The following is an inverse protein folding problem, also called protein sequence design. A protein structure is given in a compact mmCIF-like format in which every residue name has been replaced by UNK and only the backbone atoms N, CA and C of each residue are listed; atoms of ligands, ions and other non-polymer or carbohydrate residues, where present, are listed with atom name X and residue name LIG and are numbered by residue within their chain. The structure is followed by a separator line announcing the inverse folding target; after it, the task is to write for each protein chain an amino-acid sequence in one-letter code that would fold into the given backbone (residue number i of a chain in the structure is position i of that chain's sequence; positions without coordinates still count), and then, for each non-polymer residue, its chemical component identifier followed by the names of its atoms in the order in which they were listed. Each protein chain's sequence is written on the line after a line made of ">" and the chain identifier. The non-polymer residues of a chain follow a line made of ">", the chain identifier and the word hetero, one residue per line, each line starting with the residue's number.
data_IF_779332781839
#
_entry.id   IF_779332781839
#
_cell.length_a   1.000
_cell.length_b   1.000
_cell.length_c   1.000
_cell.angle_alpha   90.00
_cell.angle_beta   90.00
_cell.angle_gamma   90.00
#
_symmetry.space_group_name_H-M   'P 1'
#
loop_
_entity.id
_entity.type
_entity.pdbx_description
1 polymer ?
#
# COMPACT_ATOMS: atom_id res chain seq x y z
N UNK A 1 -43.51 -67.30 -39.19
CA UNK A 1 -43.95 -67.66 -37.60
C UNK A 1 -42.65 -66.60 -37.05
N UNK A 2 -43.49 -65.41 -36.65
CA UNK A 2 -42.93 -64.68 -35.72
C UNK A 2 -43.38 -65.05 -34.35
N UNK A 3 -42.55 -64.88 -33.66
CA UNK A 3 -42.42 -64.85 -31.85
C UNK A 3 -41.98 -63.44 -31.33
N UNK A 4 -42.90 -62.95 -31.19
CA UNK A 4 -42.79 -61.81 -30.08
C UNK A 4 -42.44 -61.78 -28.53
N UNK A 5 -41.05 -61.19 -27.93
CA UNK A 5 -41.07 -61.14 -26.75
C UNK A 5 -41.57 -59.84 -26.06
N UNK A 6 -41.75 -59.92 -24.90
CA UNK A 6 -42.15 -58.89 -24.02
C UNK A 6 -40.97 -58.58 -23.04
N UNK A 7 -40.85 -57.45 -22.67
CA UNK A 7 -39.59 -56.93 -21.94
C UNK A 7 -40.68 -56.02 -20.66
N UNK A 8 -40.47 -56.55 -19.42
CA UNK A 8 -41.11 -55.49 -18.32
C UNK A 8 -40.49 -54.63 -18.38
N UNK A 9 -41.21 -53.55 -18.46
CA UNK A 9 -40.65 -52.03 -18.02
C UNK A 9 -41.18 -51.75 -16.54
N UNK A 10 -40.62 -52.33 -15.65
CA UNK A 10 -40.82 -52.08 -14.15
C UNK A 10 -39.57 -52.08 -13.42
N UNK A 11 -38.02 -51.18 -13.38
CA UNK A 11 -37.24 -51.24 -12.43
C UNK A 11 -36.64 -50.09 -12.34
N UNK A 12 -36.93 -48.86 -12.85
CA UNK A 12 -36.41 -47.72 -13.16
C UNK A 12 -36.99 -46.45 -12.47
N UNK A 13 -38.42 -46.57 -11.93
CA UNK A 13 -38.82 -45.39 -11.15
C UNK A 13 -38.30 -45.42 -9.18
N UNK A 14 -37.81 -46.62 -8.79
CA UNK A 14 -37.49 -46.48 -7.92
C UNK A 14 -36.25 -46.75 -7.25
N UNK A 15 -35.18 -46.07 -8.34
CA UNK A 15 -33.91 -45.51 -8.33
C UNK A 15 -33.56 -44.18 -8.16
N UNK A 16 -34.46 -43.63 -8.68
CA UNK A 16 -34.43 -42.18 -8.83
C UNK A 16 -35.10 -41.39 -7.33
N UNK A 17 -35.77 -42.09 -7.02
CA UNK A 17 -36.46 -41.72 -5.62
C UNK A 17 -35.50 -41.58 -4.32
N UNK A 18 -34.28 -42.22 -4.49
CA UNK A 18 -33.45 -42.49 -3.26
C UNK A 18 -32.09 -41.47 -3.14
N UNK A 19 -31.96 -41.36 -4.73
CA UNK A 19 -31.57 -40.21 -5.06
C UNK A 19 -31.45 -38.84 -4.71
N UNK A 20 -32.74 -38.71 -4.85
CA UNK A 20 -33.21 -37.15 -4.27
C UNK A 20 -33.60 -36.76 -2.95
N UNK A 21 -33.40 -37.70 -1.99
CA UNK A 21 -33.33 -37.10 -0.39
C UNK A 21 -32.20 -37.53 -0.10
N UNK A 22 -30.76 -37.45 -0.62
CA UNK A 22 -29.70 -37.43 0.15
C UNK A 22 -28.79 -36.17 -0.71
N UNK A 23 -29.61 -35.21 -1.12
CA UNK A 23 -29.21 -33.99 -1.76
C UNK A 23 -29.20 -33.16 -0.90
N UNK A 24 -30.54 -33.22 -0.04
CA UNK A 24 -31.23 -32.14 1.28
C UNK A 24 -30.56 -31.53 2.23
N UNK A 25 -29.42 -32.83 2.75
CA UNK A 25 -29.30 -32.63 3.76
C UNK A 25 -27.93 -32.20 4.22
N UNK A 26 -27.25 -31.42 3.22
CA UNK A 26 -25.77 -30.56 3.50
C UNK A 26 -26.20 -28.86 3.29
N UNK A 27 -27.21 -28.52 3.82
CA UNK A 27 -27.11 -27.35 4.23
C UNK A 27 -26.11 -27.08 5.28
N UNK A 28 -24.75 -27.01 5.03
CA UNK A 28 -23.81 -25.86 5.96
C UNK A 28 -24.50 -24.81 5.67
N UNK A 29 -24.92 -24.21 7.07
CA UNK A 29 -25.47 -23.01 7.77
C UNK A 29 -23.79 -22.27 7.42
N UNK A 30 -23.75 -21.86 6.16
CA UNK A 30 -23.25 -20.44 6.12
C UNK A 30 -23.06 -19.39 7.43
N UNK A 31 -22.40 -19.67 8.13
CA UNK A 31 -22.24 -18.10 9.58
C UNK A 31 -21.94 -17.54 8.36
N UNK A 32 -22.68 -16.32 8.62
CA UNK A 32 -22.39 -14.83 7.92
C UNK A 32 -21.12 -14.58 8.84
N UNK A 33 -19.84 -15.27 8.35
CA UNK A 33 -18.56 -14.33 8.80
C UNK A 33 -18.78 -12.49 8.37
N UNK A 34 -18.61 -11.71 9.96
CA UNK A 34 -18.67 -10.47 9.83
C UNK A 34 -17.41 -10.01 9.13
N UNK A 35 -17.50 -9.34 7.75
CA UNK A 35 -16.31 -8.82 6.75
C UNK A 35 -16.65 -7.27 6.33
N UNK A 36 -15.89 -6.21 6.33
CA UNK A 36 -15.82 -4.66 6.06
C UNK A 36 -15.64 -5.10 4.70
N UNK A 37 -16.72 -4.51 4.40
CA UNK A 37 -16.40 -4.67 2.36
C UNK A 37 -16.73 -2.69 1.78
N UNK A 38 -15.87 -3.02 0.48
CA UNK A 38 -15.72 -1.52 0.40
C UNK A 38 -16.58 -2.02 -1.65
N UNK A 39 -18.11 -1.77 -1.54
CA UNK A 39 -18.92 -1.62 -2.69
C UNK A 39 -18.66 -0.41 -3.00
N UNK A 40 -18.52 -0.09 -4.28
CA UNK A 40 -19.34 1.26 -4.93
C UNK A 40 -21.08 1.46 -4.64
N UNK A 41 -21.21 2.40 -3.47
CA UNK A 41 -22.23 2.88 -3.65
C UNK A 41 -22.08 3.35 -1.71
N UNK A 42 -22.90 2.48 -0.76
CA UNK A 42 -22.97 2.83 0.40
C UNK A 42 -21.75 2.39 1.27
N UNK A 43 -21.08 3.58 1.66
CA UNK A 43 -19.75 3.72 2.43
C UNK A 43 -20.77 3.29 4.26
N UNK A 44 -20.17 2.34 4.64
CA UNK A 44 -20.21 2.80 6.55
C UNK A 44 -19.42 2.10 7.08
N UNK A 45 -17.98 2.60 7.53
CA UNK A 45 -16.91 1.58 8.29
C UNK A 45 -17.77 0.81 9.05
N UNK A 46 -17.11 -0.15 9.62
CA UNK A 46 -17.59 -1.36 10.70
C UNK A 46 -17.31 -0.80 11.81
N UNK A 47 -18.08 -0.40 13.00
CA UNK A 47 -17.69 -0.16 14.10
C UNK A 47 -17.48 -1.46 15.37
N UNK A 48 -16.20 -0.58 15.31
CA UNK A 48 -15.40 -1.87 15.95
C UNK A 48 -15.19 -1.12 17.32
N UNK A 49 -15.24 -2.09 18.55
CA UNK A 49 -14.30 -2.18 19.80
C UNK A 49 -12.67 -2.52 19.90
N UNK A 50 -12.35 -1.63 20.68
CA UNK A 50 -10.54 -1.92 20.68
C UNK A 50 -10.30 -1.68 21.95
N UNK A 51 -10.15 -2.51 22.85
CA UNK A 51 -10.04 -1.80 24.50
C UNK A 51 -8.73 -2.00 24.47
N UNK A 52 -8.71 -0.82 25.65
CA UNK A 52 -6.78 -0.76 26.34
C UNK A 52 -6.22 -2.12 27.07
N UNK A 53 -5.27 -2.59 26.51
CA UNK A 53 -4.86 -3.60 26.90
C UNK A 53 -4.60 -3.59 28.39
N UNK A 54 -4.78 -4.94 29.06
CA UNK A 54 -4.25 -4.99 30.33
C UNK A 54 -3.22 -4.96 30.69
N UNK A 55 -2.39 -3.82 31.49
CA UNK A 55 -1.07 -4.31 31.72
C UNK A 55 -0.80 -5.69 32.92
N UNK A 56 -0.62 -6.34 32.90
CA UNK A 56 -0.01 -7.56 33.92
C UNK A 56 0.88 -7.00 35.28
N UNK A 57 1.47 -5.65 34.88
CA UNK A 57 2.22 -4.95 35.51
C UNK A 57 2.64 -3.71 35.34
N UNK A 58 2.81 -2.59 36.22
CA UNK A 58 2.99 -0.79 35.77
C UNK A 58 3.49 -0.92 34.78
N UNK A 59 4.39 -1.66 34.21
CA UNK A 59 5.24 -0.72 33.22
C UNK A 59 4.35 -1.57 31.64
N UNK A 60 4.06 -2.04 32.41
CA UNK A 60 2.93 -2.97 30.78
C UNK A 60 1.56 -2.21 30.15
N UNK A 61 1.22 -2.13 31.55
CA UNK A 61 -0.03 -0.72 31.59
C UNK A 61 0.04 0.26 30.55
N UNK A 62 1.33 1.21 30.93
CA UNK A 62 1.45 2.13 29.48
C UNK A 62 1.52 1.51 28.56
N UNK A 63 2.32 0.72 28.61
CA UNK A 63 2.49 -0.01 26.71
C UNK A 63 1.60 -0.97 26.05
N UNK A 64 0.47 -0.96 26.71
CA UNK A 64 -1.10 -1.54 27.04
C UNK A 64 -2.02 -0.22 26.15
N UNK A 65 -1.94 0.28 27.03
CA UNK A 65 -2.85 1.80 26.23
C UNK A 65 -2.35 2.06 25.56
N UNK A 66 -1.07 2.34 25.06
CA UNK A 66 -0.33 2.69 23.84
C UNK A 66 -0.43 2.10 22.82
N UNK A 67 -0.82 0.53 22.60
CA UNK A 67 -0.66 -0.60 21.96
C UNK A 67 -1.92 -0.15 20.90
N UNK A 68 -3.01 -0.04 22.07
CA UNK A 68 -4.43 0.23 21.57
C UNK A 68 -5.22 1.07 21.07
N UNK A 69 -4.39 2.17 21.54
CA UNK A 69 -4.27 3.81 20.97
C UNK A 69 -3.72 3.63 19.42
N UNK A 70 -2.58 2.76 19.51
CA UNK A 70 -2.46 3.08 17.68
C UNK A 70 -2.54 2.02 17.00
N UNK A 71 -3.51 1.14 17.38
CA UNK A 71 -4.40 0.18 16.58
C UNK A 71 -5.80 1.00 16.06
N UNK A 72 -6.46 1.24 17.13
CA UNK A 72 -7.41 2.26 17.12
C UNK A 72 -7.21 3.32 15.70
N UNK A 73 -5.98 4.35 16.09
CA UNK A 73 -5.46 4.85 14.81
C UNK A 73 -5.31 4.09 13.29
N UNK A 74 -4.75 3.41 13.48
CA UNK A 74 -4.78 2.55 12.41
C UNK A 74 -5.82 2.06 11.69
N UNK A 75 -7.28 1.33 12.46
CA UNK A 75 -7.81 1.12 11.98
C UNK A 75 -8.77 1.84 10.92
N UNK A 76 -8.95 3.28 12.15
CA UNK A 76 -9.69 4.69 11.54
C UNK A 76 -9.05 4.89 10.42
N UNK A 77 -7.62 5.04 9.97
CA UNK A 77 -6.56 5.62 9.21
C UNK A 77 -7.31 5.12 7.74
N UNK A 78 -7.66 3.49 7.60
CA UNK A 78 -8.08 2.95 6.60
C UNK A 78 -9.24 3.48 6.05
N UNK A 79 -10.45 3.81 6.74
CA UNK A 79 -11.47 4.07 6.63
C UNK A 79 -12.23 2.93 6.00
N UNK A 80 -11.58 1.81 6.67
CA UNK A 80 -12.76 0.91 6.75
C UNK A 80 -13.39 0.61 8.20
N UNK A 81 -12.87 0.77 9.09
CA UNK A 81 -13.24 0.52 10.56
C UNK A 81 -13.56 2.20 11.09
N UNK A 82 -14.67 1.88 12.03
CA UNK A 82 -14.83 2.77 12.95
C UNK A 82 -14.86 2.53 14.15
N UNK A 83 -13.57 2.89 14.83
CA UNK A 83 -13.48 2.28 16.54
C UNK A 83 -14.48 3.25 17.62
N UNK A 84 -14.81 2.73 18.42
CA UNK A 84 -15.42 2.77 18.74
C UNK A 84 -15.03 3.85 20.42
N UNK A 85 -15.26 4.63 21.11
CA UNK A 85 -14.68 5.71 21.79
C UNK A 85 -14.96 4.89 23.40
N UNK A 86 -13.75 4.43 23.70
CA UNK A 86 -13.05 3.67 24.86
C UNK A 86 -14.19 4.02 26.28
N UNK A 87 -14.18 5.42 26.69
CA UNK A 87 -15.06 5.91 27.03
C UNK A 87 -17.16 4.87 27.44
N UNK A 88 -16.81 4.62 26.44
CA UNK A 88 -17.96 4.42 26.08
C UNK A 88 -18.40 2.78 26.89
N UNK A 89 -17.17 2.04 27.43
CA UNK A 89 -16.97 0.67 27.32
C UNK A 89 -17.58 0.06 29.13
N UNK A 90 -18.59 -0.87 28.96
CA UNK A 90 -19.57 -1.22 30.22
C UNK A 90 -17.92 -1.26 30.95
N UNK A 91 -17.24 -2.54 30.71
CA UNK A 91 -16.39 -3.30 31.26
C UNK A 91 -14.86 -3.85 30.42
N UNK A 92 -14.10 -4.02 31.44
CA UNK A 92 -13.10 -5.02 30.62
C UNK A 92 -13.23 -6.28 30.61
N UNK A 93 -12.73 -6.92 29.71
CA UNK A 93 -12.51 -8.19 29.09
C UNK A 93 -11.18 -8.51 29.04
N UNK A 94 -11.30 -10.29 29.95
CA UNK A 94 -9.98 -10.34 30.25
C UNK A 94 -9.82 -11.88 28.66
N UNK A 95 -8.14 -11.56 28.52
CA UNK A 95 -7.68 -12.93 27.81
C UNK A 95 -8.15 -13.89 28.02
N UNK A 96 -8.51 -15.14 27.20
CA UNK A 96 -9.21 -16.80 27.70
C UNK A 96 -10.14 -16.52 28.20
N UNK A 97 -11.15 -15.53 28.14
CA UNK A 97 -12.44 -15.91 29.01
C UNK A 97 -13.41 -14.96 28.19
N UNK A 98 -14.26 -15.46 27.20
CA UNK A 98 -15.49 -15.28 26.02
C UNK A 98 -15.85 -14.11 26.73
N UNK A 99 -16.24 -13.28 25.97
CA UNK A 99 -16.06 -11.47 26.26
C UNK A 99 -18.19 -11.96 26.54
N UNK A 100 -18.30 -10.98 26.70
CA UNK A 100 -20.04 -10.65 27.58
C UNK A 100 -20.54 -9.77 26.12
N UNK A 101 -20.88 -10.51 25.12
CA UNK A 101 -20.86 -9.87 23.75
C UNK A 101 -22.58 -9.32 23.92
N UNK A 102 -23.15 -9.73 24.87
CA UNK A 102 -24.70 -8.62 25.23
C UNK A 102 -23.91 -6.92 25.39
N UNK A 103 -23.35 -7.00 25.68
CA UNK A 103 -22.76 -5.55 26.52
C UNK A 103 -22.33 -4.75 25.03
N UNK A 104 -21.09 -5.35 24.51
CA UNK A 104 -20.76 -4.88 23.33
C UNK A 104 -22.31 -4.79 21.97
N UNK A 105 -23.29 -5.34 21.70
CA UNK A 105 -24.16 -5.75 20.84
C UNK A 105 -24.81 -3.90 21.37
N UNK A 106 -24.99 -3.22 22.42
CA UNK A 106 -25.60 -2.15 23.16
C UNK A 106 -24.71 -1.41 22.54
N UNK A 107 -23.49 -1.66 22.65
CA UNK A 107 -22.81 -0.40 21.81
C UNK A 107 -22.59 -0.56 20.35
N UNK A 108 -23.09 -1.14 19.75
CA UNK A 108 -23.19 -1.75 18.13
C UNK A 108 -21.44 -2.17 17.73
N UNK A 109 -21.27 -2.60 18.50
CA UNK A 109 -19.74 -3.29 17.72
C UNK A 109 -20.25 -4.35 17.47
N UNK A 110 -19.35 -4.55 15.98
CA UNK A 110 -19.34 -6.05 14.95
C UNK A 110 -18.52 -6.58 15.39
N UNK A 111 -17.24 -6.00 15.76
CA UNK A 111 -15.68 -6.66 16.14
C UNK A 111 -15.85 -6.20 17.15
N UNK A 112 -14.95 -7.19 18.21
CA UNK A 112 -14.38 -7.00 19.36
C UNK A 112 -12.87 -7.42 19.66
N UNK A 113 -11.80 -6.56 19.74
CA UNK A 113 -10.33 -6.51 19.78
C UNK A 113 -10.24 -6.22 21.55
N UNK A 114 -9.53 -7.06 22.03
CA UNK A 114 -8.48 -7.67 23.44
C UNK A 114 -7.64 -7.53 23.64
N UNK A 115 -6.93 -7.44 24.31
CA UNK A 115 -5.26 -7.73 24.90
C UNK A 115 -5.05 -7.41 26.43
N UNK A 116 -3.45 -8.35 26.36
CA UNK A 116 -2.72 -7.84 27.47
C UNK A 116 -1.04 -7.85 27.14
N UNK A 117 -1.29 -6.98 28.00
CA UNK A 117 0.63 -7.05 27.89
C UNK A 117 1.65 -7.49 29.17
N UNK A 118 2.37 -8.10 29.10
CA UNK A 118 3.19 -8.27 30.21
C UNK A 118 4.89 -8.25 30.23
N UNK A 119 5.73 -7.87 31.53
CA UNK A 119 6.92 -7.80 31.01
C UNK A 119 7.67 -9.27 31.85
N UNK A 120 9.12 -9.37 31.06
CA UNK A 120 9.16 -10.65 31.11
C UNK A 120 10.59 -10.33 31.42
N UNK A 121 11.13 -11.72 32.40
CA UNK A 121 12.39 -11.53 33.48
C UNK A 121 13.70 -11.41 32.50
N UNK A 122 13.10 -11.53 31.31
CA UNK A 122 14.33 -11.48 30.16
C UNK A 122 14.59 -10.00 29.34
N UNK A 123 13.79 -9.18 30.04
CA UNK A 123 13.47 -7.63 29.44
C UNK A 123 12.23 -7.35 28.16
N UNK A 124 12.09 -8.08 28.07
CA UNK A 124 11.11 -8.25 26.66
C UNK A 124 9.60 -8.04 27.49
N UNK A 125 8.89 -7.24 26.28
CA UNK A 125 7.39 -7.22 26.77
C UNK A 125 6.44 -8.47 25.88
N UNK A 126 6.04 -9.33 26.37
CA UNK A 126 4.56 -10.26 25.69
C UNK A 126 3.53 -9.79 25.63
N UNK A 127 2.59 -9.17 24.72
CA UNK A 127 1.51 -8.98 24.05
C UNK A 127 0.74 -10.13 23.35
N UNK A 128 -0.36 -10.00 23.80
CA UNK A 128 -1.51 -11.58 23.56
C UNK A 128 -2.49 -10.33 23.39
N UNK A 129 -3.40 -11.11 22.31
CA UNK A 129 -5.00 -10.06 21.75
C UNK A 129 -5.67 -11.10 21.15
N UNK A 130 -6.42 -11.42 21.58
CA UNK A 130 -7.98 -11.75 21.06
C UNK A 130 -8.80 -10.67 19.94
N UNK A 131 -9.05 -11.48 18.79
CA UNK A 131 -10.45 -10.75 17.85
C UNK A 131 -11.53 -11.68 18.08
N UNK A 132 -12.53 -10.73 18.18
CA UNK A 132 -14.13 -11.34 17.98
C UNK A 132 -14.96 -10.60 17.18
N UNK A 133 -15.67 -11.49 16.88
CA UNK A 133 -17.02 -11.19 15.87
C UNK A 133 -17.91 -10.93 17.32
N UNK A 134 -18.73 -9.80 17.39
CA UNK A 134 -19.55 -9.66 18.29
C UNK A 134 -20.94 -10.14 17.94
N UNK A 135 -21.44 -10.27 16.63
CA UNK A 135 -22.69 -10.68 16.19
C UNK A 135 -22.70 -12.48 16.36
N UNK A 136 -21.28 -13.20 15.55
CA UNK A 136 -21.15 -14.77 15.83
C UNK A 136 -20.71 -15.31 17.08
N UNK A 137 -20.55 -13.95 17.96
CA UNK A 137 -20.18 -14.59 19.22
C UNK A 137 -19.08 -15.58 19.16
N UNK A 138 -18.34 -14.94 18.33
CA UNK A 138 -16.82 -16.58 17.94
C UNK A 138 -15.64 -15.88 17.83
N UNK A 139 -14.73 -16.67 18.45
CA UNK A 139 -13.03 -15.49 18.20
C UNK A 139 -12.65 -15.89 17.14
N UNK A 140 -12.62 -14.70 16.10
CA UNK A 140 -11.80 -15.16 15.41
C UNK A 140 -9.87 -15.24 14.85
N UNK A 141 -9.32 -14.56 15.70
CA UNK A 141 -8.28 -14.66 15.87
C UNK A 141 -7.73 -14.86 17.43
N UNK A 142 -6.57 -15.41 17.86
CA UNK A 142 -5.35 -15.06 18.88
C UNK A 142 -4.04 -15.49 18.76
N UNK A 143 -3.28 -14.28 18.83
CA UNK A 143 -1.98 -14.07 19.01
C UNK A 143 -1.22 -13.56 19.59
N UNK A 144 -0.09 -14.17 20.06
CA UNK A 144 0.96 -13.25 21.00
C UNK A 144 2.38 -12.37 20.64
N UNK A 145 2.86 -12.18 20.85
CA UNK A 145 4.37 -11.57 20.20
C UNK A 145 4.99 -11.28 21.79
N UNK A 146 6.20 -11.24 21.78
CA UNK A 146 7.50 -10.69 22.40
C UNK A 146 8.42 -9.83 21.90
N UNK A 147 8.43 -8.61 22.15
CA UNK A 147 9.64 -7.83 21.69
C UNK A 147 10.45 -6.84 23.00
N UNK A 148 11.51 -6.33 22.41
CA UNK A 148 12.01 -5.28 23.72
C UNK A 148 11.35 -3.98 23.69
N UNK A 149 10.84 -3.34 24.75
CA UNK A 149 10.05 -2.84 24.94
C UNK A 149 9.58 -1.32 23.95
N UNK A 150 10.87 -0.61 23.04
CA UNK A 150 11.19 0.26 21.97
C UNK A 150 10.07 -0.41 21.17
N UNK A 151 10.06 -1.77 20.48
CA UNK A 151 9.44 -1.95 19.45
C UNK A 151 7.79 -2.05 19.76
N UNK A 152 7.57 -1.94 20.76
CA UNK A 152 6.21 -2.33 20.68
C UNK A 152 4.98 -1.49 19.97
N UNK A 153 5.20 -0.12 19.17
CA UNK A 153 4.74 0.34 18.24
C UNK A 153 4.75 -0.77 16.96
N UNK A 154 5.72 -1.30 16.74
CA UNK A 154 5.30 -1.85 15.56
C UNK A 154 4.89 -3.24 16.47
N UNK A 155 4.58 -3.93 17.22
CA UNK A 155 3.56 -5.00 17.36
C UNK A 155 1.91 -4.34 17.65
N UNK A 156 1.84 -3.21 17.95
CA UNK A 156 0.60 -2.53 17.68
C UNK A 156 0.23 -2.44 15.96
N UNK A 157 0.99 -2.06 15.41
CA UNK A 157 0.98 -2.23 13.25
C UNK A 157 0.83 -3.73 12.99
N UNK A 158 1.59 -4.63 13.46
CA UNK A 158 1.50 -5.97 13.38
C UNK A 158 -0.19 -6.65 13.78
N UNK A 159 -0.53 -6.31 14.69
CA UNK A 159 -1.98 -6.90 15.27
C UNK A 159 -3.03 -6.21 14.56
N UNK A 160 -2.77 -4.76 14.02
CA UNK A 160 -3.44 -4.12 13.04
C UNK A 160 -3.44 -4.64 11.34
N UNK A 161 -2.34 -4.85 11.00
CA UNK A 161 -3.05 -5.87 9.97
C UNK A 161 -3.36 -7.45 9.95
N UNK A 162 -3.10 -7.87 11.40
CA UNK A 162 -3.93 -9.12 11.26
C UNK A 162 -5.79 -8.86 11.71
N UNK A 163 -6.22 -8.24 12.01
CA UNK A 163 -6.87 -7.66 12.50
C UNK A 163 -7.75 -7.76 11.51
N UNK A 164 -7.42 -6.06 10.76
CA UNK A 164 -7.65 -5.64 9.57
C UNK A 164 -7.87 -6.63 7.90
N UNK A 165 -6.56 -7.68 8.12
CA UNK A 165 -6.61 -8.94 6.95
C UNK A 165 -7.84 -9.74 7.20
N UNK A 166 -8.15 -9.98 9.08
CA UNK A 166 -9.00 -11.14 8.69
C UNK A 166 -10.43 -10.69 8.95
N UNK A 167 -10.38 -9.55 8.97
CA UNK A 167 -12.06 -8.67 8.77
C UNK A 167 -11.96 -8.36 7.53
N UNK A 168 -11.60 -8.07 6.10
CA UNK A 168 -11.36 -7.54 5.25
C UNK A 168 -11.30 -9.08 4.21
N UNK A 169 -10.27 -9.82 4.16
CA UNK A 169 -9.80 -10.91 3.56
C UNK A 169 -8.67 -9.67 2.97
N UNK A 170 -8.14 -8.65 3.26
CA UNK A 170 -7.12 -8.21 2.32
C UNK A 170 -5.69 -8.00 3.33
N UNK A 171 -4.64 -8.14 2.56
CA UNK A 171 -3.15 -8.07 3.43
C UNK A 171 -3.17 -6.83 4.06
N UNK A 172 -2.77 -6.32 5.27
CA UNK A 172 -2.96 -5.23 5.94
C UNK A 172 -1.91 -4.53 5.51
N UNK A 173 -1.36 -3.17 5.84
CA UNK A 173 0.13 -2.41 5.71
C UNK A 173 0.15 -1.64 6.20
N UNK A 174 -0.17 -1.77 7.54
CA UNK A 174 0.70 -0.75 8.92
C UNK A 174 1.35 -1.21 9.74
N UNK A 175 2.76 -2.53 9.10
CA UNK A 175 3.63 -2.77 9.84
C UNK A 175 4.70 -2.35 8.28
N UNK A 176 4.57 -1.09 7.97
CA UNK A 176 5.10 -0.41 6.69
C UNK A 176 5.91 0.98 7.44
N UNK A 177 6.94 1.33 6.20
CA UNK A 177 7.54 2.65 6.36
C UNK A 177 7.45 3.45 4.99
N UNK A 178 7.49 4.50 5.21
CA UNK A 178 7.49 5.87 4.10
C UNK A 178 8.82 6.72 4.16
N UNK A 179 9.81 6.25 3.21
CA UNK A 179 10.75 7.01 2.80
C UNK A 179 10.33 8.57 1.77
N UNK A 180 10.39 9.83 2.12
CA UNK A 180 10.44 10.47 1.83
C UNK A 180 11.34 11.70 1.07
N UNK A 181 11.09 12.32 0.13
CA UNK A 181 12.47 13.47 -0.01
C UNK A 181 11.77 14.87 0.94
N UNK A 182 12.59 15.35 2.25
CA UNK A 182 12.62 16.43 3.44
C UNK A 182 12.91 17.60 2.65
N UNK A 183 12.55 18.54 1.96
CA UNK A 183 13.03 20.04 1.33
C UNK A 183 12.88 20.91 2.49
N UNK A 184 13.97 21.74 2.42
CA UNK A 184 14.19 22.80 3.33
C UNK A 184 15.04 23.87 2.43
N UNK A 185 14.87 25.32 3.14
CA UNK A 185 15.43 26.66 2.64
C UNK A 185 14.84 27.42 1.71
N UNK A 186 15.12 28.57 1.50
CA UNK A 186 14.32 29.13 -0.13
C UNK A 186 14.56 28.53 -1.51
N UNK A 187 14.07 28.97 -2.54
CA UNK A 187 14.19 28.44 -3.42
C UNK A 187 15.25 29.47 -4.22
N UNK A 188 16.47 28.75 -4.81
CA UNK A 188 17.34 29.58 -5.27
C UNK A 188 18.51 29.83 -4.37
N UNK A 189 18.72 29.37 -2.93
CA UNK A 189 19.81 29.66 -2.44
C UNK A 189 19.72 28.41 -1.19
N UNK A 190 20.57 27.42 -1.69
CA UNK A 190 20.82 26.83 -0.14
C UNK A 190 19.97 25.39 -0.09
N UNK A 191 18.64 25.48 -1.05
CA UNK A 191 17.63 24.33 -0.60
C UNK A 191 18.60 22.63 -0.36
N UNK A 192 18.14 22.16 0.61
CA UNK A 192 18.67 21.13 0.76
C UNK A 192 17.35 19.87 1.03
N UNK A 193 17.56 19.08 0.08
CA UNK A 193 16.55 17.76 -0.05
C UNK A 193 17.30 16.82 0.53
N UNK A 194 16.96 16.37 1.30
CA UNK A 194 17.43 15.12 2.28
C UNK A 194 16.51 14.03 2.39
N UNK A 195 16.72 12.60 2.76
CA UNK A 195 16.01 11.47 2.35
C UNK A 195 15.65 11.54 3.79
N UNK A 196 14.28 11.20 4.13
CA UNK A 196 13.78 11.37 5.60
C UNK A 196 12.89 9.68 5.50
N UNK A 197 12.86 8.73 6.94
CA UNK A 197 12.44 7.77 6.96
C UNK A 197 11.38 8.21 8.18
N UNK A 198 10.07 7.74 8.37
CA UNK A 198 8.80 7.55 9.27
C UNK A 198 8.21 6.31 8.94
N UNK A 199 7.54 5.68 10.20
CA UNK A 199 6.28 4.51 9.85
C UNK A 199 5.19 5.36 9.39
N UNK A 200 4.57 4.18 8.69
CA UNK A 200 3.19 4.71 7.59
C UNK A 200 2.54 5.57 7.88
N UNK A 201 2.06 6.10 9.64
CA UNK A 201 1.45 6.57 10.45
C UNK A 201 2.11 8.38 10.67
N UNK A 202 3.33 8.18 10.23
CA UNK A 202 4.50 9.61 10.65
C UNK A 202 4.73 9.41 11.73
N UNK A 203 4.92 8.24 12.34
CA UNK A 203 5.96 8.46 13.88
C UNK A 203 6.77 7.82 13.82
N UNK A 204 8.00 8.33 14.79
CA UNK A 204 9.62 8.26 14.14
C UNK A 204 10.23 8.50 13.00
N UNK A 205 9.71 9.83 12.91
CA UNK A 205 10.58 10.57 11.67
C UNK A 205 12.40 10.49 11.86
N UNK A 206 13.18 10.38 10.89
CA UNK A 206 14.29 10.30 11.43
C UNK A 206 15.34 10.69 9.77
N UNK A 207 16.46 11.54 9.77
CA UNK A 207 16.90 11.35 8.15
C UNK A 207 17.93 10.26 7.82
N UNK A 208 17.94 9.81 7.17
CA UNK A 208 18.78 8.83 6.74
C UNK A 208 19.71 9.24 5.47
N UNK A 209 19.79 10.24 5.58
CA UNK A 209 20.99 11.25 4.36
C UNK A 209 21.47 11.87 5.33
N UNK A 210 22.61 12.31 5.19
CA UNK A 210 23.58 13.72 5.47
C UNK A 210 22.69 15.08 4.71
N UNK A 211 23.49 16.26 5.78
CA UNK A 211 22.83 17.42 5.52
C UNK A 211 23.24 17.69 3.80
N UNK A 212 24.67 17.34 3.91
CA UNK A 212 25.78 17.57 2.63
C UNK A 212 25.22 16.88 1.24
N UNK A 213 24.21 15.86 0.80
CA UNK A 213 23.23 15.14 0.62
C UNK A 213 22.22 16.00 -0.34
N UNK A 214 22.25 15.81 -1.63
CA UNK A 214 21.07 16.30 -1.81
C UNK A 214 20.12 14.88 -2.83
N UNK A 215 19.33 14.73 -2.67
CA UNK A 215 18.82 13.23 -2.86
C UNK A 215 17.50 13.47 -2.76
N UNK A 216 17.07 12.23 -3.94
CA UNK A 216 15.52 12.18 -4.80
C UNK A 216 15.39 11.53 -5.30
N UNK A 217 13.84 11.30 -5.88
CA UNK A 217 12.73 10.13 -6.27
C UNK A 217 13.34 8.40 -5.49
N UNK A 218 13.16 8.60 -3.91
CA UNK A 218 13.34 7.64 -3.48
C UNK A 218 12.56 6.19 -3.81
N UNK A 219 12.74 4.84 -4.36
CA UNK A 219 11.72 3.84 -4.13
C UNK A 219 11.98 2.65 -3.31
N UNK A 220 11.04 1.87 -2.55
CA UNK A 220 11.45 0.63 -2.36
C UNK A 220 11.95 -0.61 -3.00
N UNK A 221 12.98 -1.19 -2.26
CA UNK A 221 13.15 -2.88 -2.96
C UNK A 221 11.28 -2.96 -2.24
N UNK A 222 10.78 -3.80 -3.33
CA UNK A 222 9.33 -4.56 -2.62
C UNK A 222 9.61 -5.81 -1.82
N UNK A 223 10.95 -6.42 -1.90
CA UNK A 223 11.54 -7.58 -1.38
C UNK A 223 12.49 -7.74 -0.25
N UNK A 224 12.93 -6.23 0.17
CA UNK A 224 14.05 -6.32 0.89
C UNK A 224 13.99 -4.66 1.55
N UNK A 225 14.85 -4.60 2.57
CA UNK A 225 14.68 -3.29 3.40
C UNK A 225 15.86 -2.28 2.48
N UNK A 226 15.84 -2.40 1.17
CA UNK A 226 16.50 -1.92 0.36
C UNK A 226 15.76 -0.20 -0.30
N UNK A 227 16.10 0.80 -0.58
CA UNK A 227 15.92 1.94 -1.18
C UNK A 227 16.72 2.02 -2.60
N UNK A 228 16.61 2.75 -3.42
CA UNK A 228 17.31 2.98 -4.25
C UNK A 228 16.61 5.08 -4.32
N UNK A 229 17.67 6.12 -5.30
CA UNK A 229 17.11 7.10 -4.93
C UNK A 229 18.67 7.90 -5.87
N UNK A 230 18.10 8.91 -6.22
CA UNK A 230 19.22 9.57 -7.06
C UNK A 230 20.00 10.57 -5.84
N UNK A 231 21.17 10.56 -6.33
CA UNK A 231 21.66 11.64 -5.73
C UNK A 231 22.52 12.93 -6.66
N UNK A 232 22.19 14.07 -6.49
CA UNK A 232 23.33 15.49 -7.47
C UNK A 232 24.96 15.36 -6.69
N UNK A 233 25.97 14.30 -6.44
CA UNK A 233 27.09 14.88 -5.80
C UNK A 233 28.19 15.23 -6.84
N UNK A 234 28.37 16.30 -6.65
CA UNK A 234 29.53 16.84 -7.73
C UNK A 234 28.74 17.29 -8.76
N UNK A 235 27.55 17.50 -8.93
CA UNK A 235 26.45 18.23 -9.54
C UNK A 235 26.57 16.90 -10.99
N UNK A 236 26.27 15.99 -10.52
CA UNK A 236 26.04 14.94 -11.23
C UNK A 236 25.42 14.07 -10.58
N UNK A 237 24.07 13.59 -11.40
CA UNK A 237 23.18 12.45 -11.40
C UNK A 237 23.66 11.32 -10.67
N UNK A 238 23.48 10.52 -10.03
CA UNK A 238 24.30 9.18 -9.40
C UNK A 238 22.79 8.74 -8.99
N UNK A 239 23.10 7.13 -8.97
CA UNK A 239 22.10 6.32 -8.24
C UNK A 239 22.27 5.71 -7.31
N UNK A 240 21.68 5.28 -5.98
CA UNK A 240 22.57 4.75 -5.34
C UNK A 240 21.37 3.54 -5.15
N UNK A 241 22.07 2.29 -4.31
CA UNK A 241 21.04 1.62 -3.33
C UNK A 241 21.51 1.75 -2.22
N UNK A 242 20.60 1.89 -1.27
CA UNK A 242 21.29 1.97 0.33
C UNK A 242 20.32 0.98 0.90
N UNK A 243 21.00 0.36 1.94
CA UNK A 243 20.62 -1.10 2.54
C UNK A 243 20.38 -0.17 4.27
N UNK A 244 18.98 -0.24 4.43
CA UNK A 244 18.61 0.35 5.84
C UNK A 244 18.78 -0.56 6.69
N UNK A 245 19.09 -1.80 6.86
CA UNK A 245 19.39 -2.76 8.08
C UNK A 245 21.13 -2.48 7.88
N UNK A 246 21.85 -2.41 7.10
CA UNK A 246 23.35 -2.51 7.41
C UNK A 246 23.69 -1.17 6.95
N UNK A 247 22.76 0.14 6.88
CA UNK A 247 23.68 1.33 6.69
C UNK A 247 24.51 1.82 5.39
N UNK A 248 24.82 0.66 4.38
CA UNK A 248 25.39 0.77 3.54
C UNK A 248 24.91 1.14 2.02
N UNK A 249 25.72 2.06 1.92
CA UNK A 249 25.57 2.92 0.07
C UNK A 249 26.52 2.50 -0.87
N UNK A 250 25.39 2.16 -2.07
CA UNK A 250 26.03 1.26 -3.10
C UNK A 250 26.21 2.54 -4.53
N UNK A 251 27.24 2.60 -5.24
CA UNK A 251 26.68 3.29 -6.38
C UNK A 251 26.31 2.16 -7.42
N UNK A 252 24.76 2.45 -8.19
CA UNK A 252 24.60 1.51 -9.22
C UNK A 252 24.68 1.93 -10.51
N UNK A 253 24.68 3.34 -10.74
CA UNK A 253 24.98 4.29 -11.81
C UNK A 253 26.12 5.58 -11.67
N UNK A 254 27.04 5.60 -12.34
CA UNK A 254 28.27 6.69 -11.76
C UNK A 254 27.55 8.26 -12.56
N UNK A 255 26.30 7.99 -13.23
CA UNK A 255 25.92 9.51 -14.01
C UNK A 255 27.28 10.37 -15.24
N UNK A 256 27.68 9.38 -15.80
CA UNK A 256 27.96 9.96 -16.84
C UNK A 256 26.86 10.41 -18.01
N UNK A 257 25.79 9.65 -17.87
CA UNK A 257 24.29 10.05 -18.32
C UNK A 257 23.44 10.59 -17.68
N UNK A 258 23.08 11.89 -18.00
CA UNK A 258 21.33 12.45 -16.67
C UNK A 258 20.47 10.88 -16.65
N UNK A 259 20.13 10.56 -15.34
CA UNK A 259 19.78 9.50 -15.12
C UNK A 259 18.10 9.65 -13.80
N UNK A 260 17.20 9.06 -14.60
CA UNK A 260 15.93 9.55 -13.75
C UNK A 260 15.24 8.48 -13.06
N UNK A 261 14.16 8.35 -12.21
CA UNK A 261 12.94 7.57 -11.88
C UNK A 261 13.55 6.13 -11.59
N UNK A 262 14.74 5.97 -11.00
CA UNK A 262 15.12 4.65 -10.56
C UNK A 262 13.94 3.91 -10.05
N UNK A 263 13.25 2.08 -10.30
CA UNK A 263 12.13 1.59 -10.04
C UNK A 263 12.69 0.10 -10.12
N UNK A 264 12.55 -0.44 -8.81
CA UNK A 264 12.54 -2.07 -8.81
C UNK A 264 11.94 -2.85 -9.85
N UNK A 265 12.22 -3.90 -10.26
CA UNK A 265 11.27 -5.21 -10.35
C UNK A 265 10.49 -5.77 -9.28
N UNK A 266 9.03 -6.49 -8.98
CA UNK A 266 8.41 -7.14 -8.52
C UNK A 266 9.15 -8.38 -7.80
N UNK A 267 10.37 -8.77 -7.94
CA UNK A 267 10.97 -9.85 -7.73
C UNK A 267 11.96 -9.30 -6.94
N UNK A 268 12.41 -7.76 -6.93
CA UNK A 268 13.76 -7.34 -6.35
C UNK A 268 15.30 -7.11 -7.06
N UNK A 269 15.28 -7.76 -8.09
CA UNK A 269 16.36 -8.38 -9.16
C UNK A 269 17.26 -7.42 -10.16
N UNK A 270 15.91 -6.55 -10.44
CA UNK A 270 16.64 -5.78 -11.39
C UNK A 270 15.80 -4.12 -11.12
N UNK A 271 16.79 -3.15 -11.61
CA UNK A 271 15.39 -2.17 -11.74
C UNK A 271 15.71 -1.36 -13.20
N UNK A 272 14.71 -0.52 -13.13
CA UNK A 272 14.40 0.07 -14.53
C UNK A 272 14.93 1.60 -14.41
N UNK A 273 15.34 2.25 -15.12
CA UNK A 273 15.53 3.96 -15.28
C UNK A 273 15.43 4.69 -16.37
N UNK A 274 15.53 5.60 -16.39
CA UNK A 274 15.43 6.46 -17.69
C UNK A 274 17.00 7.35 -17.47
N UNK A 275 17.26 6.93 -19.05
CA UNK A 275 18.81 7.64 -19.22
C UNK A 275 18.85 7.93 -20.75
N UNK A 276 19.09 9.60 -20.31
CA UNK A 276 19.99 10.80 -21.27
C UNK A 276 20.88 10.36 -22.30
N UNK A 277 20.63 10.27 -23.84
CA UNK A 277 21.27 9.80 -24.65
C UNK A 277 21.85 10.87 -25.85
N UNK A 278 22.16 12.03 -25.45
CA UNK A 278 22.00 13.86 -26.16
C UNK A 278 21.22 14.30 -26.25
N UNK A 279 20.33 14.32 -25.32
CA UNK A 279 18.93 14.97 -25.63
C UNK A 279 17.62 14.15 -25.93
N UNK A 280 18.07 12.99 -25.84
CA UNK A 280 17.18 11.64 -26.05
C UNK A 280 16.70 10.53 -24.81
N UNK A 281 16.03 10.76 -24.08
CA UNK A 281 15.61 10.29 -23.04
C UNK A 281 15.48 9.01 -23.31
N UNK A 282 16.01 7.77 -22.59
CA UNK A 282 15.02 5.96 -22.96
C UNK A 282 15.22 5.31 -21.75
N UNK A 283 14.58 4.63 -21.72
CA UNK A 283 14.37 3.61 -20.79
C UNK A 283 15.58 2.05 -20.70
N UNK A 284 16.18 2.35 -19.59
CA UNK A 284 17.19 1.50 -19.43
C UNK A 284 16.72 0.22 -18.08
N UNK A 285 17.28 -0.76 -18.67
CA UNK A 285 17.28 -2.11 -17.29
C UNK A 285 18.26 -2.45 -16.94
N UNK A 286 18.48 -2.25 -16.13
CA UNK A 286 19.95 -3.31 -15.15
C UNK A 286 19.42 -4.36 -14.23
N UNK A 287 20.43 -5.57 -14.21
CA UNK A 287 20.32 -6.53 -13.73
C UNK A 287 20.96 -6.51 -12.51
N UNK A 288 20.95 -6.33 -10.99
CA UNK A 288 21.37 -5.94 -9.74
C UNK A 288 22.49 -6.72 -9.17
N UNK A 289 22.71 -8.14 -10.08
CA UNK A 289 23.45 -9.20 -9.40
C UNK A 289 24.79 -8.87 -10.66
N UNK A 290 24.36 -8.73 -11.74
CA UNK A 290 25.41 -8.78 -12.80
C UNK A 290 26.08 -7.49 -13.07
N UNK A 291 25.21 -6.26 -12.83
CA UNK A 291 25.19 -4.53 -13.17
C UNK A 291 25.37 -4.73 -14.25
N UNK A 292 25.07 -5.60 -15.67
CA UNK A 292 24.64 -5.08 -16.86
C UNK A 292 23.35 -4.65 -17.08
N UNK A 293 23.40 -3.50 -17.53
CA UNK A 293 22.43 -2.96 -18.29
C UNK A 293 22.18 -3.11 -19.63
N UNK A 294 21.10 -3.21 -20.06
CA UNK A 294 20.64 -2.88 -21.75
C UNK A 294 19.31 -1.73 -22.13
N UNK A 295 19.36 -1.11 -23.00
CA UNK A 295 18.37 -0.29 -23.25
C UNK A 295 17.09 -0.92 -23.77
N UNK A 296 15.88 -0.73 -22.92
CA UNK A 296 14.61 -1.46 -23.48
C UNK A 296 14.20 -0.35 -24.47
N UNK A 297 14.17 0.46 -24.31
CA UNK A 297 13.51 1.83 -26.04
C UNK A 297 14.65 2.52 -26.79
N UNK A 298 14.32 2.28 -27.98
CA UNK A 298 15.20 3.15 -29.23
C UNK A 298 14.04 4.16 -29.93
N UNK A 299 13.44 5.31 -29.74
CA UNK A 299 12.69 6.29 -29.98
C UNK A 299 13.40 7.70 -29.88
N UNK A 300 13.15 8.38 -30.97
CA UNK A 300 12.99 10.15 -31.18
C UNK A 300 12.66 10.76 -30.10
N UNK A 301 11.46 10.25 -29.09
CA UNK A 301 11.49 10.80 -28.34
C UNK A 301 11.47 10.53 -27.21
N UNK A 302 11.46 11.40 -25.97
CA UNK A 302 11.68 11.57 -24.33
C UNK A 302 10.78 10.17 -23.88
N UNK A 303 10.81 8.73 -23.33
CA UNK A 303 10.38 8.11 -22.72
C UNK A 303 10.88 7.80 -21.24
N UNK A 304 10.23 8.13 -20.32
CA UNK A 304 10.72 8.24 -19.13
C UNK A 304 9.41 7.70 -17.87
N UNK A 305 9.99 7.45 -16.56
CA UNK A 305 9.08 6.75 -15.65
C UNK A 305 8.89 6.11 -15.86
N UNK A 306 9.20 4.65 -15.71
CA UNK A 306 9.09 3.59 -15.75
C UNK A 306 8.68 2.60 -15.14
N UNK A 307 7.64 1.69 -14.90
CA UNK A 307 6.95 1.38 -13.61
C UNK A 307 6.71 -0.34 -14.39
N UNK A 308 6.94 -1.30 -13.49
CA UNK A 308 6.91 -2.78 -13.94
C UNK A 308 5.34 -3.23 -13.72
N UNK A 309 5.10 -4.13 -14.55
CA UNK A 309 3.37 -5.03 -13.64
C UNK A 309 3.76 -5.81 -12.40
N UNK A 310 2.95 -5.98 -11.70
CA UNK A 310 2.99 -6.68 -10.75
C UNK A 310 3.94 -8.63 -10.61
N UNK A 311 3.39 -9.29 -12.13
CA UNK A 311 3.67 -10.02 -12.51
C UNK A 311 5.38 -10.04 -13.25
N UNK A 312 5.82 -9.22 -13.49
CA UNK A 312 7.09 -8.25 -14.01
C UNK A 312 7.30 -8.69 -15.66
N UNK A 313 5.89 -9.05 -16.45
CA UNK A 313 5.99 -9.16 -17.63
C UNK A 313 5.87 -7.56 -18.38
N UNK A 314 5.21 -6.77 -17.92
CA UNK A 314 5.22 -5.79 -18.91
C UNK A 314 5.65 -4.35 -17.87
N UNK A 315 5.95 -3.64 -18.75
CA UNK A 315 6.46 -2.19 -17.97
C UNK A 315 5.27 -0.98 -18.76
N UNK A 316 4.76 -0.24 -17.83
CA UNK A 316 4.05 1.11 -18.27
C UNK A 316 5.19 1.70 -18.29
N UNK A 317 5.18 3.17 -18.88
CA UNK A 317 5.91 4.33 -19.05
C UNK A 317 5.25 5.94 -19.37
N UNK A 318 5.79 6.71 -19.17
CA UNK A 318 5.21 7.75 -20.06
C UNK A 318 6.21 8.39 -21.18
N UNK A 319 5.23 9.12 -22.18
CA UNK A 319 6.28 9.14 -23.61
C UNK A 319 5.60 10.31 -24.34
N UNK A 320 6.45 11.29 -25.24
CA UNK A 320 5.87 12.03 -26.05
C UNK A 320 5.81 11.73 -27.29
N UNK A 321 5.82 10.51 -27.70
CA UNK A 321 5.81 10.34 -29.19
C UNK A 321 4.60 10.30 -29.81
N UNK A 322 3.62 10.76 -29.57
CA UNK A 322 2.03 11.01 -30.35
C UNK A 322 2.21 12.56 -30.15
N UNK A 323 3.50 13.14 -29.66
CA UNK A 323 3.28 14.93 -29.62
C UNK A 323 3.07 15.76 -28.06
N UNK A 324 2.52 14.43 -27.24
CA UNK A 324 2.78 15.35 -25.87
C UNK A 324 2.85 13.93 -24.72
N UNK A 325 2.92 14.27 -23.53
CA UNK A 325 3.58 13.12 -22.72
C UNK A 325 2.13 11.98 -22.58
N UNK A 326 2.18 11.04 -22.75
CA UNK A 326 1.08 10.12 -23.25
C UNK A 326 1.75 8.61 -22.15
N UNK A 327 0.61 7.31 -21.69
CA UNK A 327 1.30 6.65 -21.08
C UNK A 327 0.92 5.54 -22.24
N UNK A 328 2.18 4.97 -22.21
CA UNK A 328 2.36 3.56 -23.38
C UNK A 328 2.76 2.59 -21.93
N UNK A 329 2.24 1.04 -22.76
CA UNK A 329 2.70 -0.06 -21.85
C UNK A 329 3.57 -0.96 -23.25
N UNK A 330 4.00 -1.63 -22.77
CA UNK A 330 5.15 -2.37 -23.46
C UNK A 330 5.32 -3.84 -22.53
N UNK A 331 6.01 -4.94 -23.55
CA UNK A 331 6.71 -5.73 -22.93
C UNK A 331 8.17 -6.08 -21.87
N UNK A 332 8.23 -6.55 -21.04
CA UNK A 332 9.41 -6.65 -19.75
C UNK A 332 10.81 -6.38 -21.08
N UNK A 333 10.48 -7.45 -21.65
CA UNK A 333 11.96 -6.90 -22.89
C UNK A 333 11.95 -5.77 -23.88
N UNK A 334 11.24 -4.79 -23.80
CA UNK A 334 10.72 -3.98 -24.48
C UNK A 334 10.05 -3.49 -25.71
N UNK A 335 9.56 -4.68 -26.25
CA UNK A 335 8.97 -5.47 -27.65
C UNK A 335 7.04 -4.66 -27.31
N UNK A 336 6.80 -4.25 -28.29
CA UNK A 336 4.84 -4.15 -28.58
C UNK A 336 4.86 -2.61 -27.73
N UNK A 337 5.78 -1.04 -27.98
CA UNK A 337 5.25 -0.27 -26.67
C UNK A 337 3.81 -0.24 -27.47
N UNK A 338 2.31 0.11 -26.48
CA UNK A 338 1.32 0.32 -27.36
C UNK A 338 0.77 1.38 -26.28
N UNK A 339 -0.01 2.63 -26.73
CA UNK A 339 -0.29 3.56 -25.78
C UNK A 339 -1.67 3.75 -25.48
N UNK A 340 -2.08 3.94 -24.13
CA UNK A 340 -3.05 3.73 -23.24
C UNK A 340 -3.94 4.60 -23.09
N UNK A 341 -3.66 5.98 -23.26
CA UNK A 341 -4.36 7.36 -22.82
C UNK A 341 -4.91 7.76 -24.09
N UNK A 342 -5.80 8.33 -23.90
CA UNK A 342 -6.17 9.33 -25.59
C UNK A 342 -7.38 10.17 -24.81
N UNK A 343 -7.49 11.00 -23.93
CA UNK A 343 -8.06 11.68 -23.84
C UNK A 343 -7.76 13.01 -24.10
N UNK A 344 -7.99 14.24 -24.91
CA UNK A 344 -7.80 15.08 -26.25
C UNK A 344 -7.27 16.16 -24.97
N UNK A 345 -6.09 16.82 -25.43
CA UNK A 345 -5.89 17.78 -24.51
C UNK A 345 -4.86 17.66 -23.18
N UNK A 346 -4.91 16.60 -22.80
CA UNK A 346 -4.52 15.86 -21.65
C UNK A 346 -2.74 15.53 -21.96
N UNK A 347 -2.13 15.46 -20.67
CA UNK A 347 -0.59 15.22 -20.71
C UNK A 347 -0.48 13.91 -19.52
N UNK A 348 0.14 13.03 -19.52
CA UNK A 348 0.18 11.81 -18.31
C UNK A 348 1.61 11.62 -18.40
N UNK A 349 1.76 11.52 -16.73
CA UNK A 349 3.19 11.41 -16.34
C UNK A 349 2.89 10.33 -15.02
N UNK A 350 4.38 9.94 -14.38
CA UNK A 350 4.38 9.28 -13.27
C UNK A 350 3.64 8.26 -13.14
N UNK A 351 3.48 7.25 -14.07
CA UNK A 351 2.75 5.94 -13.97
C UNK A 351 3.73 5.20 -12.64
N UNK A 352 2.46 4.51 -12.52
CA UNK A 352 2.58 3.48 -11.33
C UNK A 352 1.98 2.66 -10.85
N UNK A 353 2.29 1.22 -11.31
CA UNK A 353 1.71 0.19 -11.26
C UNK A 353 1.70 -0.65 -10.10
N UNK A 354 0.19 -0.83 -9.95
CA UNK A 354 -0.25 -1.93 -8.28
C UNK A 354 0.67 -2.84 -8.13
N UNK A 355 1.16 -2.84 -7.17
CA UNK A 355 1.97 -3.85 -6.90
C UNK A 355 0.72 -5.04 -6.35
N UNK A 356 -0.32 -5.56 -6.54
CA UNK A 356 -1.18 -6.52 -6.69
C UNK A 356 -1.96 -6.77 -7.30
N UNK A 357 -2.80 -5.69 -8.20
CA UNK A 357 -3.49 -5.84 -9.31
C UNK A 357 -3.24 -5.00 -10.58
N UNK A 358 -3.81 -5.20 -11.81
CA UNK A 358 -3.47 -4.75 -13.45
C UNK A 358 -4.23 -3.58 -13.09
N UNK A 359 -3.77 -2.48 -12.76
CA UNK A 359 -4.01 -0.89 -12.67
C UNK A 359 -2.93 -0.02 -12.20
N UNK A 360 -3.10 1.04 -12.89
CA UNK A 360 -2.21 2.41 -12.83
C UNK A 360 -2.37 2.98 -12.39
N UNK A 361 -1.75 3.87 -11.24
CA UNK A 361 -1.84 5.66 -10.96
C UNK A 361 -1.08 6.18 -11.56
N UNK A 362 -1.46 7.75 -11.68
CA UNK A 362 -0.94 8.87 -12.58
C UNK A 362 -1.13 9.95 -12.26
N UNK A 363 -0.61 10.51 -12.73
CA UNK A 363 -0.51 12.03 -13.11
C UNK A 363 -0.96 12.77 -13.96
N UNK A 364 -2.04 13.02 -14.34
CA UNK A 364 -2.74 13.83 -15.27
C UNK A 364 -2.80 15.30 -15.10
N UNK A 365 -2.01 15.84 -15.87
CA UNK A 365 -2.54 17.38 -16.00
C UNK A 365 -2.89 17.76 -17.32
N UNK A 366 -4.14 18.86 -17.70
CA UNK A 366 -5.24 19.13 -18.16
C UNK A 366 -5.39 20.70 -18.68
N UNK A 367 -7.46 20.23 -18.37
CA UNK A 367 -7.50 21.58 -18.27
C UNK A 367 -8.27 21.48 -16.41
N UNK A 368 -8.13 21.93 -15.87
CA UNK A 368 -8.28 22.46 -14.43
C UNK A 368 -9.68 21.99 -14.13
N UNK A 369 -9.99 21.31 -12.57
CA UNK A 369 -10.84 20.65 -12.17
C UNK A 369 -11.88 21.98 -11.76
N UNK A 370 -13.35 21.46 -11.47
CA UNK A 370 -13.85 22.31 -10.60
C UNK A 370 -13.12 22.93 -9.59
N UNK A 371 -12.14 23.00 -8.67
CA UNK A 371 -12.04 23.71 -7.81
C UNK A 371 -10.11 24.27 -8.42
N UNK A 372 -10.43 24.44 -9.74
CA UNK A 372 -8.98 24.88 -10.14
C UNK A 372 -7.48 24.42 -10.13
N UNK A 373 -7.58 23.00 -9.63
CA UNK A 373 -6.22 22.36 -9.56
C UNK A 373 -6.02 21.66 -10.81
N UNK A 374 -4.87 21.99 -11.44
CA UNK A 374 -4.33 21.87 -12.83
C UNK A 374 -3.97 20.46 -12.72
N UNK A 375 -3.60 19.83 -11.92
CA UNK A 375 -2.75 18.14 -11.52
C UNK A 375 -4.17 17.54 -10.95
N UNK A 376 -3.94 16.40 -11.63
CA UNK A 376 -4.77 15.29 -11.16
C UNK A 376 -4.03 13.78 -10.74
N UNK A 377 -4.24 13.23 -9.57
CA UNK A 377 -4.03 11.96 -9.18
C UNK A 377 -5.21 11.20 -9.96
N UNK A 378 -4.82 9.71 -11.13
CA UNK A 378 -5.69 9.50 -11.66
C UNK A 378 -5.69 7.88 -11.46
N UNK A 379 -6.46 6.81 -11.58
CA UNK A 379 -6.14 5.60 -11.31
C UNK A 379 -7.12 4.79 -12.92
N UNK A 380 -6.03 3.72 -13.44
CA UNK A 380 -6.94 3.33 -15.06
C UNK A 380 -6.97 1.53 -14.32
N UNK A 381 -7.21 0.86 -15.03
CA UNK A 381 -6.65 0.05 -16.00
C UNK A 381 -5.45 -0.25 -16.85
N UNK A 382 -4.51 -1.32 -16.70
CA UNK A 382 -3.65 -1.57 -17.59
C UNK A 382 -4.31 -1.28 -19.27
N UNK A 383 -5.32 -1.79 -19.92
CA UNK A 383 -5.58 -1.69 -20.96
C UNK A 383 -6.34 0.10 -21.31
N UNK A 384 -6.00 0.76 -20.48
CA UNK A 384 -6.52 2.44 -20.43
C UNK A 384 -7.75 2.22 -20.25
N UNK A 385 -8.37 1.39 -19.67
CA UNK A 385 -10.15 1.42 -19.29
C UNK A 385 -10.40 1.77 -18.24
N UNK A 386 -11.65 2.25 -17.86
CA UNK A 386 -11.66 2.61 -16.28
C UNK A 386 -11.23 4.38 -15.66
N UNK A 387 -10.46 4.74 -16.40
CA UNK A 387 -9.70 5.98 -16.03
C UNK A 387 -10.75 7.07 -15.08
N UNK A 388 -10.03 7.56 -14.26
CA UNK A 388 -11.15 8.12 -13.33
C UNK A 388 -9.84 9.24 -12.35
N UNK A 389 -9.93 9.97 -12.12
CA UNK A 389 -9.45 11.00 -11.04
C UNK A 389 -10.11 10.55 -9.79
N UNK A 390 -9.03 10.87 -9.13
CA UNK A 390 -9.35 10.32 -7.71
C UNK A 390 -8.97 11.26 -6.44
N UNK A 391 -8.05 12.30 -6.94
CA UNK A 391 -7.87 13.21 -6.26
C UNK A 391 -6.80 15.17 -7.00
N UNK A 392 -7.45 15.81 -6.50
CA UNK A 392 -6.50 17.07 -7.83
C UNK A 392 -5.76 17.76 -6.94
N UNK A 393 -4.33 18.49 -7.20
CA UNK A 393 -4.05 19.67 -6.53
C UNK A 393 -3.56 20.46 -7.42
N UNK A 394 -2.79 21.75 -6.90
CA UNK A 394 -2.27 22.57 -7.63
C UNK A 394 -0.57 22.44 -8.05
N UNK A 395 0.03 21.62 -7.84
CA UNK A 395 1.25 20.53 -7.63
C UNK A 395 0.53 19.09 -6.96
N UNK A 396 1.43 18.03 -7.91
CA UNK A 396 1.50 16.77 -7.29
C UNK A 396 2.21 15.97 -7.96
N UNK A 397 3.10 15.07 -7.37
CA UNK A 397 4.28 14.37 -7.87
C UNK A 397 4.06 12.95 -7.18
N UNK A 398 4.47 12.05 -8.15
CA UNK A 398 5.07 10.77 -8.03
C UNK A 398 4.48 10.24 -7.11
N UNK A 399 3.18 9.67 -7.14
CA UNK A 399 2.36 8.74 -6.22
C UNK A 399 3.69 7.06 -5.90
N UNK A 400 3.02 6.67 -5.12
CA UNK A 400 3.68 5.23 -4.26
C UNK A 400 1.84 5.04 -3.77
N UNK A 401 2.18 3.09 -3.91
CA UNK A 401 1.64 2.31 -3.86
C UNK A 401 1.39 2.06 -1.95
N UNK A 402 0.59 1.84 -1.06
CA UNK A 402 0.99 0.74 0.04
C UNK A 402 0.87 -0.77 -0.91
N UNK A 403 1.53 -1.79 0.00
CA UNK A 403 1.71 -3.06 -0.62
C UNK A 403 0.83 -4.02 -0.80
N UNK A 404 -0.38 -3.47 -0.18
CA UNK A 404 -2.04 -4.11 -0.64
C UNK A 404 -2.41 -3.39 -1.49
N UNK A 405 -1.88 -2.76 -2.62
CA UNK A 405 -2.31 -2.06 -3.41
C UNK A 405 -3.80 -1.26 -3.41
N UNK A 406 -4.24 -1.13 -2.04
CA UNK A 406 -5.40 -0.25 -1.28
C UNK A 406 -5.04 1.39 -1.24
N UNK A 407 -4.16 1.14 -0.85
CA UNK A 407 -4.18 3.18 -0.55
C UNK A 407 -2.65 3.95 -1.39
N UNK A 408 -2.98 4.99 -2.08
CA UNK A 408 -2.32 5.21 -2.64
C UNK A 408 -1.42 6.93 -1.52
N UNK A 409 0.12 6.79 -2.05
CA UNK A 409 0.73 8.64 -1.53
C UNK A 409 1.03 9.15 -2.07
N UNK A 410 0.78 9.99 -2.05
CA UNK A 410 1.43 11.37 -3.19
C UNK A 410 2.29 12.31 -2.18
N UNK A 411 2.78 13.35 -3.12
CA UNK A 411 2.87 14.87 -2.56
C UNK A 411 2.09 15.16 -3.02
N UNK A 412 1.33 16.24 -2.38
CA UNK A 412 0.16 17.77 -3.16
C UNK A 412 0.75 18.92 -2.69
N UNK A 413 0.83 20.33 -3.49
CA UNK A 413 1.07 21.13 -2.62
C UNK A 413 -0.23 21.52 -3.52
N UNK A 414 -0.69 22.52 -2.15
CA UNK A 414 -1.95 23.80 -2.42
C UNK A 414 -1.28 25.12 -2.98
N UNK A 415 -2.07 25.86 -3.89
CA UNK A 415 -1.52 27.01 -4.34
C UNK A 415 -1.05 27.91 -3.13
N UNK A 416 0.75 28.36 -3.00
CA UNK A 416 1.07 28.93 -2.58
C UNK A 416 1.41 28.27 -0.63
N UNK A 417 1.25 26.83 -0.56
CA UNK A 417 1.73 26.41 0.06
C UNK A 417 2.95 25.77 0.02
N UNK A 418 3.63 24.94 1.16
CA UNK A 418 4.42 23.76 1.07
C UNK A 418 3.76 22.09 0.89
N UNK A 419 4.62 21.82 -0.58
CA UNK A 419 4.41 20.42 -0.37
C UNK A 419 4.03 19.57 1.17
N UNK A 420 3.04 18.17 1.24
CA UNK A 420 3.00 17.72 2.21
C UNK A 420 2.31 16.65 1.35
N UNK A 421 2.76 15.20 2.37
CA UNK A 421 2.27 13.72 1.59
C UNK A 421 0.57 13.72 2.19
N UNK A 422 0.17 13.53 1.38
CA UNK A 422 -1.57 13.06 1.12
C UNK A 422 -1.52 11.39 1.15
N UNK A 423 -2.61 10.82 1.43
CA UNK A 423 -2.71 9.58 1.35
C UNK A 423 -4.25 9.07 1.30
N UNK A 424 -4.87 8.31 -0.25
CA UNK A 424 -5.95 8.28 -0.48
C UNK A 424 -6.48 6.60 -0.96
N UNK A 425 -7.37 6.16 -0.66
CA UNK A 425 -7.87 5.18 -1.00
C UNK A 425 -8.36 5.05 -2.59
N UNK A 426 -7.85 3.85 -2.81
CA UNK A 426 -8.06 3.54 -4.44
C UNK A 426 -9.35 3.99 -5.27
N UNK A 427 -10.67 4.17 -4.36
CA UNK A 427 -11.94 4.49 -4.90
C UNK A 427 -11.94 5.85 -4.56
N UNK A 428 -10.74 6.47 -4.63
CA UNK A 428 -11.10 7.86 -4.11
C UNK A 428 -11.55 8.97 -2.76
N UNK A 429 -11.40 7.89 -1.61
CA UNK A 429 -12.04 8.48 -0.61
C UNK A 429 -10.99 8.65 0.48
N UNK A 430 -11.30 8.66 1.57
CA UNK A 430 -10.52 8.23 2.73
C UNK A 430 -9.70 9.82 2.49
N UNK A 431 -9.54 10.41 2.29
CA UNK A 431 -8.47 12.06 1.50
C UNK A 431 -7.60 12.32 3.09
N UNK A 432 -6.61 11.83 3.18
CA UNK A 432 -5.72 11.81 4.57
C UNK A 432 -4.49 12.91 4.56
N UNK A 433 -4.11 13.82 5.34
CA UNK A 433 -2.52 14.75 5.08
C UNK A 433 -1.99 14.02 5.99
N UNK A 434 -0.77 13.82 5.69
CA UNK A 434 -0.14 13.23 6.68
C UNK A 434 1.17 14.37 6.88
N UNK A 435 1.37 15.37 8.15
CA UNK A 435 1.74 16.31 8.45
C UNK A 435 3.96 15.64 8.44
N UNK A 436 4.11 16.90 7.69
CA UNK A 436 5.67 16.49 8.33
C UNK A 436 6.13 18.13 8.31
N UNK A 437 7.47 18.16 9.44
CA UNK A 437 8.13 19.29 9.86
C UNK A 437 8.61 19.95 8.79
N UNK A 438 8.96 19.63 7.79
CA UNK A 438 9.53 19.91 6.54
C UNK A 438 8.57 19.84 5.22
N UNK A 439 8.66 20.85 4.29
CA UNK A 439 7.70 20.49 2.72
C UNK A 439 8.67 19.21 2.64
N UNK A 440 7.69 18.14 2.03
CA UNK A 440 7.83 16.58 1.62
C UNK A 440 7.55 16.12 0.38
N UNK A 441 7.72 16.06 -0.70
CA UNK A 441 7.88 15.29 -1.75
C UNK A 441 8.70 13.64 -2.34
N UNK A 442 8.06 13.05 -3.53
CA UNK A 442 8.42 11.59 -3.98
C UNK A 442 8.42 10.85 -2.58
N UNK A 443 7.75 10.09 -2.21
CA UNK A 443 7.04 10.14 -1.70
C UNK A 443 7.52 8.20 -1.76
N UNK A 444 7.91 6.98 -1.10
CA UNK A 444 7.99 5.88 -1.15
C UNK A 444 7.28 4.93 -0.25
N UNK A 445 6.72 4.36 -0.34
CA UNK A 445 6.37 3.23 0.61
C UNK A 445 6.98 1.60 0.61
N UNK A 446 7.42 1.42 1.57
CA UNK A 446 7.60 0.41 1.93
C UNK A 446 7.10 -1.26 1.61
N UNK A 447 7.56 -2.64 1.32
CA UNK A 447 6.76 -3.75 1.89
C UNK A 447 6.75 -3.94 2.94
N UNK A 448 5.89 -4.79 3.47
CA UNK A 448 5.75 -4.78 4.92
C UNK A 448 6.97 -4.92 5.60
N UNK A 449 7.27 -4.79 7.14
CA UNK A 449 8.58 -5.22 7.90
C UNK A 449 8.72 -6.94 7.62
N UNK A 450 10.03 -7.44 7.63
CA UNK A 450 10.05 -9.02 8.38
C UNK A 450 9.98 -9.25 9.47
#
# INVERSE_FOLDING_TARGET
>A
MVSFMKTPMMSWLNRLGLALLLVLGLSTAATAQVRASVEQGFFNPMPIAVADFEGLDPAADQIGTEIAGVIRANLERSGLFRPLDPASFIRRETIGVPPAFPDWRVLRAEALLIGEAQSLSDGRVRVRFELYDVLGEERLIAFQYATLPDNWRRIAHRISDQAYERLTGVTGYFDTRIVFVAESGAAGSGRSSRLMIMDQDGANPAFITPASFQAFTPRFSPTMQQITFLSLESDRPRVYLYNLETNRRELLVDGSAMTFAPRFSPDGGSILYAQDFGGNIEIMRMDLRTRQAIRLTNHPAIDTSPSFSPDGTRIVFSSDRSGSSQLYVMGADGGGPQRITFTPGARYDAPVWSPTEDVIAFIRQGAANASGEPFQLGVMNADGSDERNIAGAYLTDNPTWAPNGRVIMFAREQRGGQSQLWSIDITGRNLRQMRTQTSAVDPAWSPLLP
#
